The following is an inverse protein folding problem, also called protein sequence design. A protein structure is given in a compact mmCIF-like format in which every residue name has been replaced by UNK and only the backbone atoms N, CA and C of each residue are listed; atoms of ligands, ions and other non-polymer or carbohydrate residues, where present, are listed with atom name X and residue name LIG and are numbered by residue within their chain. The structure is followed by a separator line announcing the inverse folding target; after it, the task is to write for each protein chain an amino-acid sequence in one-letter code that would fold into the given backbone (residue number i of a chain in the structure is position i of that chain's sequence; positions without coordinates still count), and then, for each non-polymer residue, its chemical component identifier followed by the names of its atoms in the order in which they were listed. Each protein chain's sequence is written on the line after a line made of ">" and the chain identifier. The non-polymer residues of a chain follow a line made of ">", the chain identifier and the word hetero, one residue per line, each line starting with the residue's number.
data_IF_164476278159
#
_entry.id   IF_164476278159
#
_cell.length_a   1.000
_cell.length_b   1.000
_cell.length_c   1.000
_cell.angle_alpha   90.00
_cell.angle_beta   90.00
_cell.angle_gamma   90.00
#
_symmetry.space_group_name_H-M   'P 1'
#
loop_
_entity.id
_entity.type
_entity.pdbx_description
1 polymer ?
#
# COMPACT_ATOMS: atom_id res chain seq x y z
N UNK A 1 -4.72 7.40 -13.82
CA UNK A 1 -3.86 6.42 -13.42
C UNK A 1 -3.67 6.65 -12.08
N UNK A 2 -3.33 5.45 -11.24
CA UNK A 2 -3.48 5.66 -9.53
C UNK A 2 -1.92 4.92 -9.10
N UNK A 3 -1.45 5.09 -7.65
CA UNK A 3 -0.76 4.46 -7.24
C UNK A 3 -1.51 3.21 -6.15
N UNK A 4 -0.16 2.01 -6.46
CA UNK A 4 -0.98 0.73 -5.91
C UNK A 4 -0.01 0.19 -5.25
N UNK A 5 -0.63 0.06 -3.73
CA UNK A 5 0.12 -0.46 -2.73
C UNK A 5 -0.40 -2.03 -3.20
N UNK A 6 0.97 -2.94 -2.74
CA UNK A 6 1.55 -4.27 -3.58
C UNK A 6 1.14 -4.85 -2.00
N UNK A 7 1.18 -6.21 -2.16
CA UNK A 7 1.12 -7.50 -0.90
C UNK A 7 2.34 -7.42 -0.23
N UNK A 8 4.18 -5.98 -0.76
CA UNK A 8 4.66 -6.29 0.06
C UNK A 8 4.50 -5.45 1.28
N UNK A 9 3.37 -4.70 1.40
CA UNK A 9 3.11 -4.22 2.75
C UNK A 9 2.01 -5.68 3.80
N UNK A 10 2.12 -6.07 3.75
CA UNK A 10 1.38 -7.12 3.70
C UNK A 10 2.00 -7.38 5.08
N UNK A 11 1.60 -7.53 6.01
CA UNK A 11 1.70 -7.49 7.81
C UNK A 11 3.83 -6.78 7.89
N UNK A 12 3.66 -5.18 7.20
CA UNK A 12 4.72 -4.43 7.15
C UNK A 12 4.09 -3.01 7.28
N UNK A 13 3.13 -3.06 7.94
CA UNK A 13 2.36 -1.69 7.88
C UNK A 13 3.48 -0.51 8.27
N UNK A 14 3.73 0.74 8.17
CA UNK A 14 4.28 1.47 8.48
C UNK A 14 3.92 2.39 8.28
N UNK A 15 2.77 3.25 7.73
CA UNK A 15 1.86 4.60 7.53
C UNK A 15 2.94 5.76 7.18
N UNK A 16 3.92 6.04 6.72
CA UNK A 16 4.64 6.91 6.46
C UNK A 16 3.73 7.45 4.90
N UNK A 17 3.52 6.77 4.26
CA UNK A 17 2.67 6.59 2.70
C UNK A 17 1.51 7.64 3.35
N UNK A 18 1.13 7.61 4.38
CA UNK A 18 -0.34 8.09 4.45
C UNK A 18 -0.03 9.74 5.44
N UNK A 19 1.12 10.33 5.44
CA UNK A 19 1.68 11.49 6.02
C UNK A 19 1.72 12.62 4.47
N UNK A 20 2.08 11.56 3.73
CA UNK A 20 2.53 12.46 2.46
C UNK A 20 1.23 12.53 1.33
N UNK A 21 0.48 11.82 1.81
CA UNK A 21 -0.66 11.77 0.99
C UNK A 21 -1.66 13.28 1.13
N UNK A 22 -1.87 14.03 -0.08
CA UNK A 22 -2.53 15.33 0.28
C UNK A 22 -4.18 15.03 -0.15
N UNK A 23 -4.69 14.15 -0.29
CA UNK A 23 -5.85 14.06 -0.19
C UNK A 23 -6.27 12.97 0.65
N UNK A 24 -5.35 12.21 1.24
CA UNK A 24 -5.71 11.27 2.81
C UNK A 24 -6.76 9.78 2.10
N UNK A 25 -6.02 9.37 1.23
CA UNK A 25 -6.96 8.29 -0.47
C UNK A 25 -6.10 6.71 0.49
N UNK A 26 -6.09 6.38 1.53
CA UNK A 26 -5.29 5.48 2.39
C UNK A 26 -6.30 5.06 3.18
N UNK A 27 -6.79 3.68 2.84
CA UNK A 27 -7.29 2.93 3.62
C UNK A 27 -6.90 1.59 4.40
N UNK A 28 -7.31 1.30 5.73
CA UNK A 28 -7.27 -0.25 6.19
C UNK A 28 -8.33 -1.10 6.50
N UNK A 29 -7.89 -2.10 6.45
CA UNK A 29 -9.74 -2.91 6.33
C UNK A 29 -9.50 -3.12 7.99
N UNK A 30 -11.05 -2.77 8.53
CA UNK A 30 -11.30 -3.21 9.13
C UNK A 30 -12.25 -4.53 9.67
N UNK A 31 -13.02 -4.61 8.60
CA UNK A 31 -13.91 -6.27 8.71
C UNK A 31 -13.41 -6.49 7.31
N UNK A 32 -14.00 -7.98 7.11
CA UNK A 32 -13.97 -8.99 5.84
C UNK A 32 -13.14 -9.94 5.89
N UNK A 33 -12.72 -10.27 4.40
CA UNK A 33 -11.81 -11.20 4.65
C UNK A 33 -10.77 -10.87 3.76
N UNK A 34 -9.63 -9.31 4.05
CA UNK A 34 -9.02 -8.18 3.32
C UNK A 34 -7.84 -8.54 3.88
N UNK A 35 -6.34 -8.45 2.65
CA UNK A 35 -4.59 -8.79 3.47
C UNK A 35 -4.66 -7.65 4.44
N UNK A 36 -4.12 -7.63 5.26
CA UNK A 36 -3.70 -6.44 6.48
C UNK A 36 -2.68 -5.92 5.79
N UNK A 37 -2.90 -4.92 5.03
CA UNK A 37 -1.94 -3.76 4.40
C UNK A 37 -2.70 -2.84 4.61
N UNK A 38 -2.35 -1.65 3.66
CA UNK A 38 -2.45 -0.67 2.78
C UNK A 38 -2.97 -0.49 2.06
N UNK A 39 -4.21 0.18 1.36
CA UNK A 39 -4.90 0.19 0.15
C UNK A 39 -5.34 1.56 -0.24
N UNK A 40 -4.73 1.98 -1.82
CA UNK A 40 -4.90 2.82 -2.03
C UNK A 40 -6.52 3.56 -2.83
N UNK A 41 -7.07 4.19 -2.67
CA UNK A 41 -8.50 4.03 -3.05
C UNK A 41 -8.00 5.26 -4.64
N UNK A 42 -7.81 3.84 -5.84
CA UNK A 42 -8.14 4.85 -7.62
C UNK A 42 -9.06 6.06 -7.72
N UNK A 43 -10.66 6.05 -6.84
CA UNK A 43 -11.49 7.37 -7.04
C UNK A 43 -10.62 8.57 -6.76
N UNK A 44 -9.86 8.20 -5.27
CA UNK A 44 -9.77 9.36 -4.72
C UNK A 44 -8.01 10.44 -5.20
N UNK A 45 -7.46 9.09 -5.83
CA UNK A 45 -5.78 9.23 -6.01
C UNK A 45 -6.05 9.89 -6.92
N UNK A 46 -4.16 11.35 -6.96
CA UNK A 46 -4.57 12.28 -7.73
C UNK A 46 -3.15 12.29 -8.32
N UNK A 47 -2.27 11.18 -8.13
CA UNK A 47 -1.37 10.49 -9.19
C UNK A 47 0.39 11.77 -8.74
N UNK A 48 0.25 12.10 -7.34
CA UNK A 48 0.80 13.42 -7.28
C UNK A 48 2.31 12.44 -6.57
N UNK A 49 2.47 10.89 -6.44
CA UNK A 49 3.74 10.27 -6.25
C UNK A 49 4.72 10.72 -5.12
N UNK A 50 4.28 11.57 -4.58
CA UNK A 50 4.42 11.59 -2.67
C UNK A 50 4.50 10.28 -2.38
N UNK A 51 3.71 9.55 -2.23
CA UNK A 51 4.03 8.08 -1.45
C UNK A 51 4.74 6.81 -1.84
N UNK A 52 5.50 6.56 -3.23
CA UNK A 52 6.23 5.58 -3.19
C UNK A 52 7.63 6.04 -2.45
N UNK A 53 8.26 6.87 -2.54
CA UNK A 53 9.67 7.38 -1.80
C UNK A 53 9.72 7.25 -0.23
N UNK A 54 8.19 7.51 0.20
CA UNK A 54 7.86 7.47 1.54
C UNK A 54 8.12 5.89 2.14
N UNK A 55 7.87 5.13 1.25
CA UNK A 55 7.12 3.68 1.80
C UNK A 55 8.87 3.21 2.38
N UNK A 56 9.00 2.57 3.33
CA UNK A 56 10.51 2.10 3.89
C UNK A 56 10.26 0.25 3.30
N UNK A 57 8.68 0.03 3.24
CA UNK A 57 8.98 -1.48 2.24
C UNK A 57 9.06 -1.63 1.01
N UNK A 58 9.49 -0.37 0.63
CA UNK A 58 9.26 -0.35 -0.89
C UNK A 58 7.60 -0.82 -2.06
N UNK A 59 6.50 -0.94 -1.02
CA UNK A 59 5.22 -1.75 -1.22
C UNK A 59 4.96 -0.59 -2.60
N UNK A 60 4.69 0.55 -2.78
CA UNK A 60 3.59 1.31 -3.62
C UNK A 60 4.82 1.62 -4.73
N UNK A 61 3.70 0.89 -5.88
CA UNK A 61 3.92 1.28 -7.92
C UNK A 61 3.22 2.07 -7.90
N UNK A 62 3.68 2.71 -9.20
CA UNK A 62 2.62 3.00 -10.34
C UNK A 62 1.42 2.18 -10.65
N UNK A 63 0.34 2.09 -11.26
CA UNK A 63 -0.49 1.22 -12.25
C UNK A 63 0.24 0.26 -13.14
N UNK A 64 0.62 1.21 -13.99
CA UNK A 64 1.64 1.24 -15.21
C UNK A 64 2.91 0.11 -15.03
N UNK A 65 3.60 0.19 -13.59
CA UNK A 65 4.81 -0.12 -13.43
C UNK A 65 4.93 -0.94 -12.27
N UNK A 66 3.51 -1.87 -11.83
CA UNK A 66 3.61 -2.60 -10.81
C UNK A 66 4.22 -3.61 -11.87
N UNK A 67 4.98 -4.92 -11.02
CA UNK A 67 5.76 -5.99 -11.00
C UNK A 67 4.89 -7.14 -11.61
N UNK A 68 4.88 -7.76 -12.59
CA UNK A 68 3.55 -8.92 -12.68
C UNK A 68 3.77 -9.88 -11.81
N UNK A 69 4.15 -10.07 -10.96
CA UNK A 69 4.35 -10.67 -9.65
C UNK A 69 3.26 -9.99 -8.73
N UNK A 70 3.13 -9.29 -8.60
CA UNK A 70 2.29 -8.16 -7.86
C UNK A 70 0.91 -7.35 -8.82
N UNK A 71 0.56 -8.25 -9.96
CA UNK A 71 -0.26 -7.96 -10.66
C UNK A 71 -1.74 -7.54 -10.48
N UNK A 72 -2.04 -8.59 -9.34
CA UNK A 72 -3.21 -8.07 -8.94
C UNK A 72 -3.57 -7.53 -7.72
N UNK A 73 -2.67 -7.30 -7.25
CA UNK A 73 -2.73 -5.93 -5.93
C UNK A 73 -3.50 -4.64 -7.09
N UNK A 74 -3.37 -4.39 -8.27
CA UNK A 74 -4.06 -3.64 -8.72
C UNK A 74 -5.57 -3.50 -8.89
N UNK A 75 -6.09 -4.59 -8.74
CA UNK A 75 -7.69 -4.99 -8.88
C UNK A 75 -7.83 -4.96 -6.78
N UNK A 76 -6.66 -5.41 -6.36
CA UNK A 76 -7.07 -5.46 -4.80
C UNK A 76 -7.43 -4.28 -3.88
N UNK A 77 -6.19 -3.37 -4.30
CA UNK A 77 -6.83 -1.58 -4.14
C UNK A 77 -8.02 -1.13 -4.28
N UNK A 78 -8.71 -1.57 -5.47
CA UNK A 78 -10.28 -0.98 -5.62
C UNK A 78 -11.19 -1.42 -4.67
N UNK A 79 -10.87 -2.67 -3.63
CA UNK A 79 -11.56 -3.12 -2.72
C UNK A 79 -12.19 -2.18 -1.58
N UNK A 80 -11.18 -1.00 -1.43
CA UNK A 80 -11.56 -0.05 -0.28
C UNK A 80 -13.08 0.86 -0.90
N UNK A 81 -12.38 1.10 -2.58
CA UNK A 81 -14.05 1.80 -2.57
C UNK A 81 -15.15 0.93 -2.74
N UNK A 82 -14.90 -0.44 -3.47
CA UNK A 82 -16.14 -0.95 -3.33
C UNK A 82 -16.85 -1.68 -2.79
N UNK A 83 -16.61 -1.92 -1.52
CA UNK A 83 -16.82 -2.52 -0.05
C UNK A 83 -16.32 -1.64 1.00
N UNK A 84 -16.65 -0.06 0.73
CA UNK A 84 -15.85 0.83 1.73
C UNK A 84 -16.90 1.22 3.72
N UNK A 85 -17.52 -0.66 3.54
CA UNK A 85 -17.98 -0.68 4.79
C UNK A 85 -17.00 -1.47 5.62
N UNK A 86 -15.94 -2.31 5.34
CA UNK A 86 -15.03 -2.88 5.83
C UNK A 86 -13.35 -2.28 5.90
N UNK A 87 -13.86 -0.58 5.37
CA UNK A 87 -12.33 -0.19 5.48
C UNK A 87 -12.71 0.96 5.81
N UNK A 88 -11.43 1.80 6.77
CA UNK A 88 -11.23 3.17 7.49
C UNK A 88 -10.24 3.93 6.58
N UNK A 89 -10.36 5.44 6.32
CA UNK A 89 -9.21 5.96 6.31
C UNK A 89 -8.16 5.33 7.21
N UNK A 90 -7.01 5.22 6.60
CA UNK A 90 -5.80 5.11 7.40
C UNK A 90 -5.10 6.95 7.81
N UNK A 91 -4.73 6.29 9.19
CA UNK A 91 -3.68 7.20 10.35
C UNK A 91 -2.31 6.74 10.15
N UNK A 92 -1.92 8.14 10.00
CA UNK A 92 -0.12 8.37 10.12
C UNK A 92 -0.42 7.50 12.14
N UNK A 93 0.83 6.68 11.83
CA UNK A 93 1.44 6.14 12.98
C UNK A 93 3.13 6.38 12.82
N UNK A 94 4.03 6.90 13.08
CA UNK A 94 5.28 7.33 13.38
C UNK A 94 5.93 6.64 14.11
N UNK A 95 5.64 5.50 14.86
CA UNK A 95 6.10 4.81 15.89
C UNK A 95 6.29 3.74 15.69
N UNK A 96 6.62 3.28 14.27
CA UNK A 96 6.09 1.85 13.20
C UNK A 96 7.79 1.82 12.81
N UNK A 97 7.53 0.16 12.97
CA UNK A 97 9.03 -0.22 12.51
C UNK A 97 9.71 -0.27 11.01
N UNK A 98 10.82 0.73 10.83
CA UNK A 98 11.18 1.13 9.93
C UNK A 98 12.41 0.03 9.58
N UNK A 99 12.45 -0.68 8.15
CA UNK A 99 13.45 -1.94 7.55
C UNK A 99 14.57 -1.49 7.66
N UNK A 100 15.45 -2.77 7.63
CA UNK A 100 16.66 -2.39 7.44
C UNK A 100 16.75 -2.63 5.48
N UNK A 101 17.42 -2.37 5.16
CA UNK A 101 17.88 -2.72 3.70
C UNK A 101 17.82 -4.28 3.45
N UNK A 102 18.22 -5.31 4.55
CA UNK A 102 18.36 -6.73 4.41
C UNK A 102 16.74 -7.49 4.47
N UNK A 103 15.72 -6.46 5.56
CA UNK A 103 14.30 -6.80 5.98
C UNK A 103 14.00 -6.54 4.44
N UNK A 104 14.16 -5.47 4.15
CA UNK A 104 13.06 -5.43 2.81
C UNK A 104 13.32 -6.02 1.72
N UNK A 105 14.70 -6.86 1.36
CA UNK A 105 15.39 -7.65 0.21
C UNK A 105 14.54 -9.24 0.67
N UNK A 106 14.87 -9.68 2.70
CA UNK A 106 13.64 -10.34 2.55
C UNK A 106 12.05 -10.98 2.49
N UNK A 107 11.74 -9.28 2.65
CA UNK A 107 10.25 -9.64 2.60
C UNK A 107 10.02 -9.36 0.62
N UNK A 108 10.93 -8.78 -0.10
CA UNK A 108 10.59 -9.19 -1.71
C UNK A 108 10.82 -10.44 -2.41
N UNK A 109 11.58 -11.27 -1.29
CA UNK A 109 12.25 -12.47 -1.75
C UNK A 109 11.01 -13.46 -1.37
N UNK A 110 10.51 -13.30 -0.18
CA UNK A 110 8.92 -14.17 0.18
C UNK A 110 7.79 -13.86 -0.44
N UNK A 111 7.85 -12.61 -1.47
CA UNK A 111 7.20 -12.65 -2.28
C UNK A 111 7.29 -12.35 -3.72
N UNK A 112 8.34 -13.07 -3.57
CA UNK A 112 9.04 -13.68 -5.34
C UNK A 112 9.09 -12.94 -6.19
N UNK A 113 9.76 -11.58 -5.28
CA UNK A 113 10.33 -10.45 -6.51
C UNK A 113 11.89 -9.94 -6.12
N UNK A 114 12.54 -10.04 -7.16
CA UNK A 114 13.99 -11.04 -6.89
C UNK A 114 14.51 -9.41 -7.78
#
# INVERSE_FOLDING_TARGET
>A
MTWVVTRLCNDNIDTACVAECPVDCFYKPTGGDYAQMLYISPDECIDCGACEPACPWEAIFQDDSVPDVFSDDIELNTKCDEDRDNFEVAENNPETHKPSPEEVTANKEKHGYS
#
